data_IF_006386037340
#
_entry.id   IF_006386037340
#
_cell.length_a   1.000
_cell.length_b   1.000
_cell.length_c   1.000
_cell.angle_alpha   90.00
_cell.angle_beta   90.00
_cell.angle_gamma   90.00
#
_symmetry.space_group_name_H-M   'P 1'
#
loop_
_entity.id
_entity.type
_entity.pdbx_description
1 polymer ?
#
# COMPACT_ATOMS: atom_id res chain seq x y z
N UNK A 1 2.96 -7.69 -20.00
CA UNK A 1 3.65 -6.68 -19.29
C UNK A 1 3.40 -6.91 -17.91
N UNK A 2 4.53 -6.94 -17.08
CA UNK A 2 3.63 -7.17 -15.42
C UNK A 2 4.01 -6.18 -14.79
N UNK A 3 3.69 -5.30 -13.71
CA UNK A 3 3.74 -4.53 -12.97
C UNK A 3 4.18 -4.67 -11.54
N UNK A 4 4.15 -4.45 -10.59
CA UNK A 4 4.33 -4.42 -9.39
C UNK A 4 3.83 -3.01 -8.52
N UNK A 5 2.70 -3.52 -7.66
CA UNK A 5 2.62 -2.35 -6.60
C UNK A 5 3.17 -2.26 -5.04
N UNK A 6 3.18 -2.03 -4.77
CA UNK A 6 3.99 -2.39 -3.36
C UNK A 6 3.59 -1.37 -1.98
N UNK A 7 2.87 -2.06 -0.61
CA UNK A 7 2.56 -1.00 0.29
C UNK A 7 2.69 -2.24 1.21
N UNK A 8 2.08 -2.18 2.86
CA UNK A 8 2.13 -2.63 3.85
C UNK A 8 1.21 -3.37 4.22
N UNK A 9 1.53 -4.36 5.15
CA UNK A 9 0.18 -5.56 5.89
C UNK A 9 -0.88 -4.14 6.73
N UNK A 10 -0.22 -3.16 6.88
CA UNK A 10 -1.73 -2.28 7.39
C UNK A 10 -1.89 -1.72 6.79
N UNK A 11 -2.09 -1.24 5.45
CA UNK A 11 -2.65 -0.65 4.34
C UNK A 11 -3.47 -2.05 4.12
N UNK A 12 -3.14 -3.14 3.48
CA UNK A 12 -4.04 -4.63 3.25
C UNK A 12 -5.27 -4.33 3.50
N UNK A 13 -5.99 -4.51 4.68
CA UNK A 13 -7.15 -4.65 5.30
C UNK A 13 -8.33 -3.82 4.86
N UNK A 14 -7.86 -2.29 4.73
CA UNK A 14 -8.60 -0.86 3.95
C UNK A 14 -8.89 -1.39 2.35
N UNK A 15 -7.36 -1.52 1.89
CA UNK A 15 -7.32 -1.50 0.30
C UNK A 15 -8.03 -2.91 0.01
N UNK A 16 -9.04 -3.95 0.76
CA UNK A 16 -9.50 -4.98 0.56
C UNK A 16 -11.00 -4.98 0.93
N UNK A 17 -11.37 -3.85 1.76
CA UNK A 17 -12.56 -3.83 2.48
C UNK A 17 -12.97 -2.50 1.30
N UNK A 18 -11.81 -1.71 0.78
CA UNK A 18 -12.63 -0.74 -0.02
C UNK A 18 -12.82 -1.37 -1.69
N UNK A 19 -12.30 -2.81 -1.98
CA UNK A 19 -11.87 -3.10 -3.34
C UNK A 19 -11.10 -2.21 -3.88
N UNK A 20 -10.18 -1.61 -3.61
CA UNK A 20 -10.19 -0.13 -4.41
C UNK A 20 -8.53 -0.16 -3.76
N UNK A 21 -7.57 -0.18 -4.58
CA UNK A 21 -6.24 0.66 -4.29
C UNK A 21 -6.05 2.04 -4.96
N UNK A 22 -5.94 3.04 -3.62
CA UNK A 22 -5.80 4.20 -3.78
C UNK A 22 -4.53 5.24 -3.64
N UNK A 23 -4.70 6.04 -4.33
CA UNK A 23 -3.29 6.91 -3.76
C UNK A 23 -3.59 7.14 -2.80
N UNK A 24 -2.29 7.17 -2.06
CA UNK A 24 -2.48 7.47 -0.59
C UNK A 24 -2.51 9.26 -0.68
N UNK A 25 -3.49 9.18 0.15
CA UNK A 25 -3.98 10.65 0.64
C UNK A 25 -2.35 11.72 1.08
N UNK A 26 -1.60 11.79 0.69
CA UNK A 26 0.16 11.86 1.54
C UNK A 26 -0.22 12.57 0.44
N UNK A 27 -0.12 14.12 -0.13
CA UNK A 27 0.09 14.77 -1.29
C UNK A 27 1.74 14.95 -1.04
N UNK A 28 2.67 14.32 -1.63
CA UNK A 28 4.45 15.15 -1.61
C UNK A 28 3.99 16.28 -1.21
N UNK A 29 4.46 17.32 -0.11
CA UNK A 29 4.34 18.64 0.52
C UNK A 29 4.90 19.46 -1.30
N UNK A 30 4.55 20.48 -1.92
CA UNK A 30 5.09 21.23 -2.98
C UNK A 30 4.86 20.52 -3.98
N UNK A 31 3.86 19.14 -3.84
CA UNK A 31 3.93 18.50 -5.44
C UNK A 31 2.27 19.01 -5.51
N UNK A 32 1.53 19.29 -7.02
CA UNK A 32 0.86 19.72 -7.57
C UNK A 32 -0.12 18.31 -7.46
N UNK A 33 -1.35 18.37 -7.24
CA UNK A 33 -2.21 16.87 -7.46
C UNK A 33 -2.27 16.75 -8.87
N UNK A 34 -2.11 15.17 -9.18
CA UNK A 34 -2.99 14.33 -8.45
C UNK A 34 -1.31 13.47 -7.41
N UNK A 35 -2.60 12.85 -6.80
CA UNK A 35 -1.34 12.06 -6.18
C UNK A 35 -1.64 10.27 -6.97
N UNK A 36 -1.01 9.71 -7.37
CA UNK A 36 -0.84 8.72 -7.80
C UNK A 36 -0.71 7.32 -7.07
N UNK A 37 -1.19 5.75 -7.67
CA UNK A 37 -1.07 4.79 -7.36
C UNK A 37 0.34 4.67 -8.29
N UNK A 38 1.43 4.23 -7.44
CA UNK A 38 3.02 3.63 -8.01
C UNK A 38 2.91 2.14 -8.18
N UNK A 39 3.77 2.07 -9.35
CA UNK A 39 4.06 0.49 -9.32
C UNK A 39 5.74 0.63 -9.98
N UNK A 40 5.90 -0.78 -10.11
CA UNK A 40 7.68 -0.42 -11.01
C UNK A 40 7.27 -1.87 -11.44
N UNK A 41 8.07 -2.46 -12.54
CA UNK A 41 8.39 -2.88 -13.28
C UNK A 41 9.74 -4.17 -13.06
N UNK A 42 10.20 -3.48 -11.82
CA UNK A 42 11.18 -4.28 -10.67
C UNK A 42 10.44 -5.22 -10.09
N UNK A 43 10.87 -6.37 -9.67
CA UNK A 43 9.95 -7.44 -9.24
C UNK A 43 10.76 -7.42 -7.47
N UNK A 44 11.89 -6.52 -7.26
CA UNK A 44 12.34 -6.54 -5.98
C UNK A 44 11.62 -4.96 -5.29
N UNK A 45 11.15 -4.38 -6.23
CA UNK A 45 10.61 -3.56 -5.40
C UNK A 45 11.31 -1.80 -5.56
N UNK A 46 10.96 -0.74 -5.47
CA UNK A 46 11.83 0.91 -5.87
C UNK A 46 10.90 1.57 -4.77
N UNK A 47 12.36 2.35 -4.35
CA UNK A 47 12.70 2.97 -3.04
C UNK A 47 11.67 4.33 -3.45
N UNK A 48 10.69 4.45 -4.84
CA UNK A 48 9.75 5.72 -4.77
C UNK A 48 8.24 5.15 -5.12
N UNK A 49 8.59 4.02 -5.37
CA UNK A 49 7.27 3.20 -5.22
C UNK A 49 6.77 3.05 -4.12
N UNK A 50 7.61 2.55 -3.04
CA UNK A 50 7.33 2.52 -1.48
C UNK A 50 6.96 3.57 -1.20
N UNK A 51 6.26 3.86 -0.16
CA UNK A 51 6.48 5.06 0.68
C UNK A 51 7.08 4.33 2.34
N UNK A 52 8.18 4.90 2.38
CA UNK A 52 8.96 4.42 3.31
C UNK A 52 8.22 4.12 4.76
N UNK A 53 7.69 3.45 5.14
CA UNK A 53 7.32 2.48 6.64
C UNK A 53 8.38 2.53 7.29
N UNK A 54 8.27 2.64 8.51
CA UNK A 54 9.17 2.49 9.26
C UNK A 54 10.01 1.53 9.22
N UNK A 55 11.50 1.09 9.22
CA UNK A 55 12.22 0.19 8.67
C UNK A 55 12.39 -0.76 10.17
N UNK A 56 12.47 0.24 11.66
CA UNK A 56 11.90 -0.88 12.91
C UNK A 56 10.35 -1.62 12.13
N UNK A 57 9.55 -1.60 12.17
CA UNK A 57 7.80 -2.26 11.96
C UNK A 57 8.23 -3.38 11.36
N UNK A 58 9.08 -3.28 10.21
CA UNK A 58 9.49 -4.98 9.10
C UNK A 58 10.90 -5.47 10.07
N UNK A 59 11.40 -5.14 10.60
CA UNK A 59 12.27 -5.34 11.19
C UNK A 59 12.22 -6.40 12.67
N UNK A 60 11.52 -5.89 13.24
CA UNK A 60 10.85 -6.63 14.14
C UNK A 60 9.37 -7.57 14.04
N UNK A 61 8.44 -7.62 12.54
CA UNK A 61 8.21 -8.70 11.87
C UNK A 61 6.74 -8.17 12.62
N UNK A 62 6.27 -6.96 12.90
CA UNK A 62 5.15 -6.57 13.58
C UNK A 62 4.21 -6.06 11.84
N UNK A 63 5.12 -6.40 10.87
CA UNK A 63 4.78 -5.28 9.30
C UNK A 63 5.31 -6.16 8.44
N UNK A 64 4.81 -6.95 7.53
CA UNK A 64 4.90 -7.68 6.41
C UNK A 64 4.91 -6.53 4.95
N UNK A 65 5.70 -6.42 4.16
CA UNK A 65 5.50 -5.94 2.95
C UNK A 65 4.77 -6.97 2.22
N UNK A 66 3.54 -6.12 1.31
CA UNK A 66 2.65 -6.71 0.31
C UNK A 66 3.25 -6.12 -0.84
N UNK A 67 2.72 -7.14 -2.03
CA UNK A 67 2.86 -6.67 -3.39
C UNK A 67 2.03 -7.50 -3.68
N UNK A 68 1.16 -6.06 -4.77
CA UNK A 68 0.16 -6.84 -5.93
C UNK A 68 0.79 -6.56 -7.52
N UNK A 69 0.56 -7.77 -8.02
CA UNK A 69 0.79 -8.28 -9.65
C UNK A 69 -0.22 -7.43 -10.05
N UNK A 70 0.07 -6.76 -10.99
CA UNK A 70 -1.22 -6.13 -11.91
C UNK A 70 -0.40 -6.61 -13.60
N UNK A 71 -1.36 -6.47 -14.72
CA UNK A 71 -1.07 -5.95 -16.30
C UNK A 71 -0.30 -4.50 -16.11
N UNK A 72 0.53 -4.17 -17.14
CA UNK A 72 1.06 -3.10 -16.99
C UNK A 72 0.39 -1.78 -17.79
N UNK A 73 -0.66 -2.19 -18.20
CA UNK A 73 -1.78 -1.84 -18.94
C UNK A 73 -2.70 -0.61 -18.29
N UNK A 74 -2.47 -1.24 -17.14
CA UNK A 74 -3.35 -0.78 -16.05
C UNK A 74 -2.96 0.58 -14.98
N UNK A 75 -1.60 0.91 -15.92
CA UNK A 75 -0.56 2.06 -15.46
C UNK A 75 0.03 2.67 -17.05
N UNK A 76 0.20 3.85 -16.62
CA UNK A 76 1.20 4.81 -17.50
C UNK A 76 2.10 4.93 -17.02
N UNK A 77 2.90 4.32 -18.33
CA UNK A 77 4.32 5.32 -18.02
C UNK A 77 5.01 6.04 -17.52
N UNK A 78 6.04 5.90 -16.60
CA UNK A 78 6.47 7.30 -15.81
C UNK A 78 6.82 8.64 -17.03
N UNK A 79 7.49 8.15 -18.29
CA UNK A 79 7.78 8.97 -19.08
C UNK A 79 6.44 9.79 -19.53
N UNK A 80 5.77 8.91 -19.82
CA UNK A 80 4.24 9.97 -20.66
C UNK A 80 3.59 10.60 -19.37
N UNK A 81 3.63 10.51 -18.19
CA UNK A 81 2.53 11.44 -16.67
C UNK A 81 3.30 12.61 -16.73
N UNK A 82 4.63 13.36 -16.77
CA UNK A 82 4.60 14.21 -16.77
C UNK A 82 3.90 15.33 -17.60
N UNK A 83 3.80 14.85 -19.03
CA UNK A 83 3.51 15.33 -20.17
C UNK A 83 1.96 15.57 -19.61
N UNK A 84 0.82 14.37 -19.27
CA UNK A 84 -0.22 14.63 -18.93
C UNK A 84 -0.82 15.74 -17.61
N UNK A 85 0.65 15.58 -16.69
CA UNK A 85 0.09 16.62 -16.10
C UNK A 85 0.96 17.93 -15.98
N UNK A 86 0.50 19.05 -16.97
CA UNK A 86 1.28 20.35 -17.22
C UNK A 86 1.70 21.20 -15.90
N UNK A 87 1.29 21.20 -14.69
CA UNK A 87 1.05 21.66 -13.38
C UNK A 87 2.22 21.09 -13.54
N UNK A 88 3.16 20.16 -13.32
CA UNK A 88 4.47 18.95 -12.93
C UNK A 88 5.52 20.17 -13.60
N UNK A 89 6.24 21.09 -12.97
CA UNK A 89 7.52 21.69 -12.91
C UNK A 89 8.81 20.57 -13.69
N UNK A 90 9.46 20.98 -14.31
CA UNK A 90 10.78 20.39 -14.52
C UNK A 90 11.70 20.48 -12.61
N UNK A 91 11.52 21.05 -12.21
CA UNK A 91 11.91 21.13 -10.72
C UNK A 91 11.51 19.75 -10.26
N UNK A 92 10.25 20.04 -10.31
CA UNK A 92 9.31 18.66 -9.54
C UNK A 92 9.70 17.27 -9.93
N UNK A 93 9.46 16.89 -11.22
CA UNK A 93 10.09 16.21 -11.67
C UNK A 93 11.94 15.57 -11.59
N UNK A 94 12.81 16.50 -11.56
CA UNK A 94 13.95 16.31 -11.08
C UNK A 94 13.95 15.99 -9.84
N UNK A 95 12.91 16.17 -8.63
CA UNK A 95 13.06 16.44 -7.32
C UNK A 95 12.98 14.79 -7.08
N UNK A 96 11.65 14.63 -7.90
CA UNK A 96 11.13 13.28 -7.84
C UNK A 96 11.97 12.22 -7.85
N UNK A 97 12.59 12.04 -9.23
CA UNK A 97 13.39 11.51 -9.93
C UNK A 97 14.64 11.04 -8.96
N UNK A 98 15.48 12.25 -8.11
CA UNK A 98 16.50 12.35 -7.27
C UNK A 98 16.23 11.98 -6.21
N UNK A 99 14.72 11.93 -5.64
CA UNK A 99 14.44 11.48 -4.29
C UNK A 99 14.53 9.45 -4.36
N UNK A 100 15.28 9.00 -5.81
CA UNK A 100 14.73 7.35 -5.83
C UNK A 100 16.00 7.10 -5.25
N UNK A 101 17.16 7.41 -4.73
CA UNK A 101 18.39 7.02 -5.11
C UNK A 101 18.79 6.29 -6.10
N UNK A 102 18.86 5.13 -6.20
CA UNK A 102 19.58 3.83 -7.08
C UNK A 102 18.14 3.53 -8.72
N UNK A 103 17.19 3.73 -7.94
CA UNK A 103 15.43 3.40 -8.81
C UNK A 103 15.93 4.03 -9.80
N UNK A 104 16.00 3.14 -11.05
CA UNK A 104 15.65 4.09 -12.31
C UNK A 104 14.36 4.01 -13.10
N UNK A 105 13.81 5.72 -13.02
CA UNK A 105 12.26 6.18 -13.81
C UNK A 105 11.87 5.53 -14.55
N UNK A 106 13.02 4.59 -15.38
CA UNK A 106 12.08 4.30 -16.41
C UNK A 106 11.08 2.78 -16.15
N UNK A 107 11.40 2.10 -15.41
CA UNK A 107 10.94 0.97 -14.50
C UNK A 107 9.54 1.68 -13.73
N UNK A 108 9.13 2.90 -13.62
CA UNK A 108 8.34 3.21 -12.91
C UNK A 108 6.83 3.68 -13.79
N UNK A 109 5.75 3.12 -12.99
CA UNK A 109 4.55 3.48 -13.70
C UNK A 109 3.20 3.78 -12.52
N UNK A 110 3.15 4.84 -13.09
CA UNK A 110 1.70 5.63 -11.90
C UNK A 110 0.50 5.59 -12.88
N UNK A 111 -0.79 5.64 -11.83
CA UNK A 111 -1.99 5.79 -12.68
C UNK A 111 -2.81 6.97 -11.22
N UNK A 112 -3.48 7.84 -11.22
CA UNK A 112 -4.06 8.80 -10.59
C UNK A 112 -5.70 8.39 -10.25
N UNK A 113 -5.57 7.93 -10.93
CA UNK A 113 -7.63 7.25 -10.49
C UNK A 113 -7.07 5.54 -9.67
N UNK A 114 -8.47 5.39 -8.91
CA UNK A 114 -8.32 4.19 -8.06
C UNK A 114 -8.45 2.55 -9.31
N UNK A 115 -7.74 2.01 -8.67
CA UNK A 115 -7.22 0.57 -9.35
C UNK A 115 -8.53 -0.89 -8.52
N UNK A 116 -9.00 -1.41 -9.36
CA UNK A 116 -9.83 -2.31 -8.64
C UNK A 116 -9.35 -3.68 -8.33
N UNK A 117 -8.86 -3.96 -6.92
CA UNK A 117 -7.80 -4.96 -6.36
C UNK A 117 -8.55 -6.33 -7.08
N UNK A 118 -9.55 -6.74 -7.51
CA UNK A 118 -9.58 -8.03 -8.62
C UNK A 118 -9.31 -7.73 -9.45
N UNK A 119 -8.85 -6.84 -10.23
CA UNK A 119 -7.60 -6.35 -11.49
C UNK A 119 -6.23 -7.21 -10.87
N UNK A 120 -6.03 -7.51 -9.62
CA UNK A 120 -4.75 -8.19 -9.31
C UNK A 120 -4.82 -9.57 -9.89
N UNK A 121 -3.39 -9.53 -10.47
CA UNK A 121 -3.01 -10.96 -10.89
C UNK A 121 -2.88 -11.87 -9.55
N UNK A 122 -1.71 -11.42 -8.36
CA UNK A 122 -1.60 -11.82 -7.50
C UNK A 122 -1.47 -11.26 -6.66
N UNK A 123 -1.64 -11.16 -5.27
CA UNK A 123 -1.10 -10.67 -3.76
C UNK A 123 -0.24 -11.42 -3.26
N UNK A 124 0.92 -10.95 -2.65
CA UNK A 124 2.43 -11.82 -2.19
C UNK A 124 2.34 -11.00 -1.12
N UNK A 125 3.03 -11.70 0.16
CA UNK A 125 3.74 -11.09 1.08
C UNK A 125 5.52 -11.66 1.19
N UNK A 126 5.77 -10.50 1.54
CA UNK A 126 7.41 -10.90 2.57
C UNK A 126 7.60 -10.40 3.78
N UNK A 127 8.15 -10.96 4.55
CA UNK A 127 8.53 -10.75 6.11
C UNK A 127 10.21 -10.43 5.91
N UNK A 128 10.01 -9.57 6.36
CA UNK A 128 11.70 -8.79 6.58
C UNK A 128 12.93 -10.19 6.79
N UNK A 129 12.48 -10.64 8.11
CA UNK A 129 13.30 -11.81 8.65
C UNK A 129 13.81 -13.09 7.09
N UNK A 130 12.55 -12.88 6.59
CA UNK A 130 13.03 -14.54 5.46
C UNK A 130 12.84 -13.72 3.54
N UNK A 131 12.58 -13.13 3.87
CA UNK A 131 12.81 -11.99 2.59
C UNK A 131 12.26 -12.66 1.58
N UNK A 132 11.59 -13.74 1.25
CA UNK A 132 10.99 -14.35 0.21
C UNK A 132 9.43 -14.14 0.39
N UNK A 133 9.34 -13.69 -1.14
CA UNK A 133 7.89 -13.47 -1.68
C UNK A 133 7.05 -14.83 -1.19
N UNK A 134 5.83 -14.89 -0.97
CA UNK A 134 4.88 -15.94 -0.84
C UNK A 134 3.79 -15.33 -1.54
N UNK A 135 2.46 -16.35 -1.55
CA UNK A 135 1.23 -15.70 -1.81
C UNK A 135 0.60 -15.56 -0.31
N UNK A 136 -0.05 -14.67 -0.70
CA UNK A 136 -0.74 -14.00 0.81
C UNK A 136 -2.14 -15.12 1.31
N UNK A 137 -2.37 -15.97 0.38
CA UNK A 137 -3.35 -16.92 0.46
C UNK A 137 -4.90 -16.25 0.09
N UNK A 138 -5.79 -16.75 1.45
CA UNK A 138 -7.00 -16.31 1.27
C UNK A 138 -7.16 -15.25 2.29
N UNK A 139 -7.45 -14.11 1.95
CA UNK A 139 -7.68 -13.03 2.77
C UNK A 139 -8.94 -12.39 3.07
N UNK A 140 -9.57 -12.76 4.50
CA UNK A 140 -10.40 -12.72 4.89
C UNK A 140 -10.49 -10.94 5.80
N UNK A 141 -11.19 -10.35 5.39
CA UNK A 141 -11.37 -8.86 5.95
C UNK A 141 -12.14 -9.17 7.54
N UNK A 142 -12.51 -8.58 8.06
CA UNK A 142 -13.30 -8.03 8.75
C UNK A 142 -13.47 -7.07 9.98
N UNK A 143 -14.85 -6.92 10.02
CA UNK A 143 -14.77 -5.40 11.23
C UNK A 143 -14.80 -6.01 12.99
N UNK A 144 -13.86 -5.67 13.57
CA UNK A 144 -14.32 -5.56 14.79
C UNK A 144 -13.93 -4.74 15.59
N UNK A 145 -14.76 -4.51 16.85
CA UNK A 145 -14.58 -3.49 18.06
C UNK A 145 -13.49 -4.10 19.04
N UNK A 146 -12.80 -3.17 19.02
CA UNK A 146 -11.63 -2.91 20.41
C UNK A 146 -12.30 -2.67 21.25
N UNK A 147 -11.59 -2.55 22.82
CA UNK A 147 -12.05 -2.56 23.81
C UNK A 147 -12.62 -1.32 24.19
N UNK A 148 -11.92 -0.20 24.00
CA UNK A 148 -12.48 1.31 23.82
C UNK A 148 -13.64 1.70 22.61
N UNK A 149 -14.24 0.36 22.33
CA UNK A 149 -15.36 0.53 21.10
C UNK A 149 -15.21 1.18 19.73
N UNK A 150 -13.74 1.44 19.71
CA UNK A 150 -13.62 1.76 18.60
C UNK A 150 -13.63 1.06 17.33
N UNK A 151 -13.72 0.67 15.97
CA UNK A 151 -13.60 -0.17 14.97
C UNK A 151 -12.42 -0.21 14.30
N UNK A 152 -12.15 -1.42 14.22
CA UNK A 152 -11.02 -2.03 13.28
C UNK A 152 -11.27 -2.82 12.10
N UNK A 153 -10.43 -2.98 11.31
CA UNK A 153 -10.57 -3.57 10.09
C UNK A 153 -9.39 -4.79 10.47
N UNK A 154 -9.53 -6.27 10.28
CA UNK A 154 -8.95 -7.05 10.68
C UNK A 154 -8.62 -8.15 10.44
N UNK A 155 -7.28 -9.11 9.61
CA UNK A 155 -7.54 -10.30 8.61
C UNK A 155 -5.86 -11.00 9.54
N UNK A 156 -6.86 -12.26 8.85
CA UNK A 156 -5.23 -13.21 9.12
C UNK A 156 -4.63 -12.93 8.08
N UNK A 157 -3.42 -12.60 8.48
CA UNK A 157 -2.03 -12.82 7.60
C UNK A 157 -1.35 -13.29 8.00
N UNK A 158 -0.21 -14.38 7.24
CA UNK A 158 0.98 -14.78 7.55
C UNK A 158 0.52 -15.61 9.25
N UNK A 159 -0.45 -16.23 9.92
CA UNK A 159 -0.09 -16.72 11.26
C UNK A 159 -0.61 -15.51 12.35
N UNK A 160 -0.32 -14.03 11.86
CA UNK A 160 -0.57 -12.99 12.33
C UNK A 160 -2.42 -12.65 11.91
N UNK A 161 -2.64 -11.80 13.46
CA UNK A 161 -3.94 -11.33 13.35
C UNK A 161 -3.19 -9.54 13.20
N UNK A 162 -3.45 -9.15 12.00
CA UNK A 162 -2.92 -7.86 11.23
C UNK A 162 -4.74 -6.71 11.61
N UNK A 163 -4.41 -5.42 12.18
CA UNK A 163 -5.43 -4.52 12.66
C UNK A 163 -5.14 -3.59 11.88
N UNK A 164 -6.13 -2.80 11.25
CA UNK A 164 -6.07 -1.41 10.70
C UNK A 164 -7.24 -0.62 11.24
N UNK A 165 -7.03 1.09 11.84
CA UNK A 165 -7.95 1.65 12.25
C UNK A 165 -7.45 2.94 11.37
N UNK A 166 -8.65 3.27 10.51
CA UNK A 166 -8.14 4.71 9.91
C UNK A 166 -8.60 5.85 10.85
N UNK A 167 -7.66 6.48 11.12
CA UNK A 167 -8.16 7.68 12.43
C UNK A 167 -7.80 8.69 11.26
N UNK A 168 -8.33 10.21 11.51
CA UNK A 168 -8.42 11.84 10.77
C UNK A 168 -7.26 12.00 11.89
N UNK A 169 -5.70 12.38 11.30
CA UNK A 169 -4.78 12.75 11.54
C UNK A 169 -5.15 14.31 12.07
N UNK A 170 -4.51 14.94 12.66
CA UNK A 170 -4.51 16.62 13.25
C UNK A 170 -4.63 17.21 11.50
N UNK A 171 -5.14 18.11 11.08
CA UNK A 171 -5.14 18.77 10.33
C UNK A 171 -5.86 17.60 8.67
N UNK A 172 -6.94 16.81 8.63
CA UNK A 172 -7.53 16.55 7.82
C UNK A 172 -6.55 15.38 6.91
N UNK A 173 -5.61 15.02 7.07
CA UNK A 173 -5.26 13.88 6.33
C UNK A 173 -5.51 12.70 6.69
N UNK A 174 -5.51 11.50 6.71
CA UNK A 174 -5.79 10.21 6.71
C UNK A 174 -4.72 9.81 7.47
N UNK A 175 -4.83 8.99 8.84
CA UNK A 175 -3.61 8.37 9.51
C UNK A 175 -4.00 7.14 9.40
N UNK A 176 -3.64 5.56 9.27
CA UNK A 176 -3.25 5.00 9.93
C UNK A 176 -2.95 4.42 11.05
N UNK A 177 -3.99 4.02 11.91
CA UNK A 177 -3.45 3.35 13.21
C UNK A 177 -3.22 2.00 12.77
N UNK A 178 -2.21 1.19 13.60
CA UNK A 178 -1.97 -0.04 13.06
C UNK A 178 -1.54 -0.78 14.09
N UNK A 179 -2.09 -2.68 14.26
CA UNK A 179 -1.59 -2.95 15.67
C UNK A 179 -1.88 -4.41 15.06
N UNK A 180 -0.96 -5.47 15.82
CA UNK A 180 -1.11 -6.71 16.27
C UNK A 180 -2.28 -7.10 17.41
N UNK A 181 -3.46 -7.74 16.87
CA UNK A 181 -4.60 -8.05 17.93
C UNK A 181 -4.17 -9.33 18.92
N UNK A 182 -3.54 -9.56 20.03
CA UNK A 182 -3.13 -10.80 21.14
C UNK A 182 -3.86 -11.77 20.84
N UNK A 183 -5.55 -11.67 20.66
CA UNK A 183 -6.13 -12.93 20.49
C UNK A 183 -6.78 -13.41 19.55
N UNK A 184 -6.82 -14.52 19.37
CA UNK A 184 -7.16 -15.45 18.16
C UNK A 184 -8.13 -14.73 17.22
N UNK A 185 -8.16 -14.98 16.03
CA UNK A 185 -8.67 -14.14 15.13
C UNK A 185 -10.37 -14.62 14.92
N UNK A 186 -10.51 -16.15 15.60
CA UNK A 186 -11.96 -16.75 15.42
C UNK A 186 -12.76 -16.10 16.68
N UNK A 187 -11.82 -15.63 17.91
CA UNK A 187 -12.39 -15.54 18.90
C UNK A 187 -13.08 -13.54 19.15
N UNK A 188 -12.32 -12.91 17.91
CA UNK A 188 -12.98 -11.69 17.46
C UNK A 188 -14.01 -11.59 17.65
N UNK A 189 -15.23 -10.60 18.26
CA UNK A 189 -16.48 -10.53 18.08
C UNK A 189 -16.12 -9.67 16.93
N UNK A 190 -16.80 -10.74 16.10
CA UNK A 190 -17.28 -10.09 14.79
C UNK A 190 -18.70 -9.36 14.69
N UNK A 191 -18.08 -8.01 14.14
CA UNK A 191 -19.27 -6.79 14.03
C UNK A 191 -19.93 -7.12 13.02
N UNK A 192 -19.17 -7.36 11.59
CA UNK A 192 -19.78 -8.13 10.45
C UNK A 192 -18.61 -8.55 9.24
N UNK A 193 -18.82 -9.44 8.65
CA UNK A 193 -17.75 -10.19 7.62
C UNK A 193 -18.18 -9.06 6.23
N UNK A 194 -16.90 -8.51 6.10
CA UNK A 194 -17.16 -7.44 4.38
C UNK A 194 -16.62 -8.48 3.37
#
# INVERSE_FOLDING_TARGET
MIVYHYTSSWHLPWILASRELRPPSHSIADFPSPDFIWATTDPNGDNTATARTSSRAYRSGGLLQVRFTFEADEFFPWDDVPHRHPQWTEKHIKALEASSGKSDPRAWRCRPEALDVERALAIDVRSYSNNKWRSAGNLDVRQAKNMDGSLWLVMQLDGKVVASKRSLAKFGAEAFEAGTIAVPFESLAVAQKI
#
